data_IF_570150368939
#
_entry.id   IF_570150368939
#
_cell.length_a   1.000
_cell.length_b   1.000
_cell.length_c   1.000
_cell.angle_alpha   90.00
_cell.angle_beta   90.00
_cell.angle_gamma   90.00
#
_symmetry.space_group_name_H-M   'P 1'
#
loop_
_entity.id
_entity.type
_entity.pdbx_description
1 polymer ?
#
# COMPACT_ATOMS: atom_id res chain seq x y z
N UNK A 1 -8.86 -13.52 -4.12
CA UNK A 1 -8.52 -12.44 -4.27
C UNK A 1 -9.13 -11.81 -4.62
N UNK A 2 -9.09 -10.73 -3.79
CA UNK A 2 -10.28 -9.32 -3.94
C UNK A 2 -9.33 -7.80 -3.66
N UNK A 3 -10.02 -7.40 -4.84
CA UNK A 3 -10.12 -5.95 -5.43
C UNK A 3 -11.13 -4.54 -4.58
N UNK A 4 -10.34 -3.66 -3.32
CA UNK A 4 -10.99 -2.72 -2.77
C UNK A 4 -10.77 -1.70 -2.97
N UNK A 5 -11.33 -0.39 -3.67
CA UNK A 5 -12.37 -0.51 -4.14
C UNK A 5 -12.20 -0.68 -5.58
N UNK A 6 -12.73 -1.42 -6.60
CA UNK A 6 -12.36 -1.61 -8.12
C UNK A 6 -13.04 -0.20 -9.07
N UNK A 7 -13.27 0.86 -8.53
CA UNK A 7 -13.60 2.15 -8.91
C UNK A 7 -12.95 2.84 -7.26
N UNK A 8 -12.01 3.97 -8.34
CA UNK A 8 -11.40 4.55 -7.45
C UNK A 8 -11.09 6.14 -8.45
N UNK A 9 -10.93 6.84 -7.60
CA UNK A 9 -10.93 8.50 -7.74
C UNK A 9 -9.08 8.29 -8.09
N UNK A 10 -8.46 9.24 -8.61
CA UNK A 10 -7.21 9.61 -9.17
C UNK A 10 -6.35 9.90 -7.81
N UNK A 11 -5.59 9.46 -7.37
CA UNK A 11 -4.58 9.17 -5.72
C UNK A 11 -5.58 8.49 -5.37
N UNK A 12 -6.37 8.28 -5.31
CA UNK A 12 -6.98 7.21 -4.02
C UNK A 12 -6.27 5.72 -3.84
N UNK A 13 -6.07 5.23 -2.92
CA UNK A 13 -5.82 4.11 -2.54
C UNK A 13 -6.60 3.00 -2.91
N UNK A 14 -5.89 2.06 -3.51
CA UNK A 14 -6.69 0.65 -4.37
C UNK A 14 -5.75 -0.27 -3.24
N UNK A 15 -6.71 -1.63 -2.61
CA UNK A 15 -5.99 -2.50 -1.88
C UNK A 15 -6.65 -3.73 -2.58
N UNK A 16 -5.46 -4.03 -3.13
CA UNK A 16 -5.77 -6.18 -3.06
C UNK A 16 -5.10 -7.15 -2.21
N UNK A 17 -6.52 -7.61 -2.06
CA UNK A 17 -5.93 -8.60 -0.77
C UNK A 17 -6.41 -10.30 -1.36
N UNK A 18 -4.96 -11.35 -0.60
CA UNK A 18 -4.92 -12.13 -1.70
C UNK A 18 -4.28 -13.57 -0.46
N UNK A 19 -4.44 -14.64 -1.22
CA UNK A 19 -3.34 -15.52 0.06
C UNK A 19 -2.82 -16.50 -0.96
N UNK A 20 -1.90 -16.81 -1.01
CA UNK A 20 -1.04 -18.17 -1.45
C UNK A 20 -1.30 -18.98 -1.26
N UNK A 21 -1.24 -20.14 -2.48
CA UNK A 21 -1.55 -21.99 -1.91
C UNK A 21 -0.59 -22.50 -1.16
N UNK A 22 0.45 -21.76 -0.33
CA UNK A 22 1.56 -21.90 0.91
C UNK A 22 1.64 -21.26 1.65
N UNK A 23 2.54 -21.90 3.00
CA UNK A 23 2.74 -21.11 4.09
C UNK A 23 4.16 -21.40 3.85
N UNK A 24 4.71 -19.63 4.39
CA UNK A 24 5.96 -19.31 4.26
C UNK A 24 6.86 -19.43 5.56
N UNK A 25 7.69 -19.92 5.85
CA UNK A 25 8.44 -19.96 7.37
C UNK A 25 8.64 -18.32 7.89
N UNK A 26 9.20 -17.83 7.04
CA UNK A 26 9.17 -16.11 7.04
C UNK A 26 8.84 -15.73 5.58
N UNK A 27 7.55 -15.26 5.87
CA UNK A 27 6.84 -14.28 4.42
C UNK A 27 7.45 -13.03 4.24
N UNK A 28 8.31 -12.58 5.09
CA UNK A 28 8.91 -11.32 4.85
C UNK A 28 10.81 -11.52 4.34
N UNK A 29 10.81 -12.63 3.91
CA UNK A 29 12.52 -13.18 3.54
C UNK A 29 11.97 -13.20 2.75
N UNK A 30 12.42 -12.21 1.35
CA UNK A 30 12.45 -12.03 -0.38
C UNK A 30 13.05 -13.62 -1.28
N UNK A 31 14.14 -14.13 -0.17
CA UNK A 31 14.69 -15.10 -0.47
C UNK A 31 13.98 -16.09 -0.93
N UNK A 32 12.96 -16.12 0.02
CA UNK A 32 11.79 -17.56 0.48
C UNK A 32 10.47 -17.24 -0.83
N UNK A 33 10.12 -15.85 -0.74
CA UNK A 33 9.19 -15.36 -1.56
C UNK A 33 9.00 -13.85 -1.72
N UNK A 34 9.22 -14.09 -3.46
CA UNK A 34 8.76 -13.07 -4.03
C UNK A 34 6.95 -12.96 -4.79
N UNK A 35 6.55 -11.41 -4.24
CA UNK A 35 5.29 -11.76 -5.00
C UNK A 35 5.11 -9.83 -5.30
N UNK A 36 5.09 -9.93 -6.01
CA UNK A 36 4.48 -8.33 -7.00
C UNK A 36 3.22 -8.38 -7.98
N UNK A 37 2.48 -7.11 -8.02
CA UNK A 37 1.90 -6.92 -8.84
C UNK A 37 2.23 -6.23 -10.34
N UNK A 38 2.05 -6.91 -11.33
CA UNK A 38 2.32 -6.12 -12.47
C UNK A 38 1.18 -5.57 -13.14
N UNK A 39 0.63 -4.31 -13.14
CA UNK A 39 -0.39 -3.51 -13.39
C UNK A 39 0.08 -2.50 -14.52
N UNK A 40 -0.66 -2.60 -15.62
CA UNK A 40 -1.26 -1.88 -16.93
C UNK A 40 -2.30 -0.77 -16.83
N UNK A 41 -1.48 0.35 -17.62
CA UNK A 41 -2.66 1.35 -17.22
C UNK A 41 -3.17 1.98 -18.57
N UNK A 42 -3.69 2.91 -19.11
CA UNK A 42 -3.71 4.08 -19.91
C UNK A 42 -2.64 4.55 -20.54
N UNK A 43 -2.33 4.68 -21.92
CA UNK A 43 -1.18 5.40 -22.43
C UNK A 43 0.21 4.89 -22.31
N UNK A 44 0.33 3.47 -21.79
CA UNK A 44 1.55 2.49 -21.66
C UNK A 44 1.77 2.80 -20.13
N UNK A 45 0.99 3.22 -19.03
CA UNK A 45 1.46 3.09 -18.32
C UNK A 45 1.52 1.76 -17.53
N UNK A 46 2.95 1.34 -17.08
CA UNK A 46 3.23 0.39 -16.47
C UNK A 46 3.35 0.21 -14.76
N UNK A 47 3.01 -0.05 -13.51
CA UNK A 47 3.44 -0.34 -12.48
C UNK A 47 3.76 -1.49 -12.06
N UNK A 48 5.04 -1.99 -11.43
CA UNK A 48 5.21 -3.20 -10.49
C UNK A 48 5.35 -2.59 -9.24
N UNK A 49 4.19 -3.32 -8.38
CA UNK A 49 3.95 -3.09 -6.91
C UNK A 49 4.25 -4.36 -5.82
N UNK A 50 5.29 -4.66 -5.33
CA UNK A 50 5.92 -5.41 -4.31
C UNK A 50 4.45 -5.78 -3.47
N UNK A 51 3.83 -6.99 -2.97
CA UNK A 51 3.54 -6.97 -1.71
C UNK A 51 3.66 -7.45 -0.96
N UNK A 52 2.70 -7.36 0.15
CA UNK A 52 3.69 -7.53 1.64
C UNK A 52 2.72 -8.32 2.72
N UNK A 53 3.35 -9.23 3.45
CA UNK A 53 2.65 -9.92 4.27
C UNK A 53 1.96 -9.45 5.36
N UNK A 54 0.67 -9.55 5.79
CA UNK A 54 0.32 -8.12 6.70
C UNK A 54 -0.81 -9.20 8.05
N UNK A 55 -0.79 -9.51 9.19
CA UNK A 55 -1.04 -9.65 9.97
C UNK A 55 -1.56 -8.79 10.86
N UNK A 56 -3.02 -8.46 10.51
CA UNK A 56 -3.89 -7.42 11.15
C UNK A 56 -3.93 -7.44 12.32
N UNK A 57 -4.05 -6.17 13.21
CA UNK A 57 -3.81 -5.70 14.44
C UNK A 57 -5.14 -4.81 15.28
N UNK A 58 -5.37 -5.34 16.05
CA UNK A 58 -6.71 -4.34 16.60
C UNK A 58 -6.17 -3.76 18.71
N UNK A 59 -5.88 -2.91 18.76
CA UNK A 59 -6.01 -2.45 20.09
C UNK A 59 -6.31 -3.47 20.52
N UNK A 60 -5.86 -3.69 21.79
CA UNK A 60 -6.86 -4.83 22.93
C UNK A 60 -7.60 -3.51 23.80
N UNK A 61 -8.14 -4.73 24.24
CA UNK A 61 -9.42 -3.95 25.23
C UNK A 61 -8.58 -2.71 26.32
N UNK A 62 -7.73 -3.12 27.07
CA UNK A 62 -7.21 -1.78 28.18
C UNK A 62 -6.43 -1.22 27.32
N UNK A 63 -5.87 -1.34 25.56
CA UNK A 63 -5.18 -0.61 25.57
C UNK A 63 -6.14 1.42 25.69
N UNK A 64 -4.70 2.35 26.23
CA UNK A 64 -5.31 3.48 26.50
C UNK A 64 -3.87 4.71 26.28
N UNK A 65 -4.11 5.45 25.78
CA UNK A 65 -3.26 6.71 25.51
C UNK A 65 -1.98 6.76 26.61
N UNK A 66 -2.21 6.33 27.73
CA UNK A 66 -1.71 6.34 29.32
C UNK A 66 -0.67 5.37 29.25
N UNK A 67 -0.68 4.15 28.55
CA UNK A 67 0.29 3.42 28.42
C UNK A 67 1.55 3.56 27.62
N UNK A 68 1.62 4.17 26.43
CA UNK A 68 2.24 4.57 25.76
C UNK A 68 3.46 5.51 26.30
N UNK A 69 2.87 6.55 27.18
CA UNK A 69 3.96 7.60 28.25
C UNK A 69 4.30 6.66 29.30
N UNK A 70 3.50 5.60 29.92
CA UNK A 70 4.07 5.41 31.28
C UNK A 70 4.11 3.57 31.51
N UNK A 71 4.20 2.94 30.14
CA UNK A 71 4.94 1.61 30.23
C UNK A 71 5.49 1.49 28.64
N UNK A 72 6.66 2.18 28.49
CA UNK A 72 7.19 2.23 27.28
C UNK A 72 7.70 1.17 26.33
N UNK A 73 7.11 0.36 25.38
CA UNK A 73 7.74 -0.75 25.17
C UNK A 73 6.68 -1.94 25.03
N UNK A 74 5.09 -1.49 25.77
CA UNK A 74 4.17 -2.20 26.04
C UNK A 74 3.08 -1.94 24.65
N UNK A 75 2.92 -2.78 23.54
CA UNK A 75 2.03 -2.10 22.85
C UNK A 75 1.05 -3.55 22.94
N UNK A 76 -0.37 -2.91 23.55
CA UNK A 76 -1.18 -3.91 23.79
C UNK A 76 -2.25 -4.26 22.77
N UNK A 77 -1.80 -4.76 21.71
CA UNK A 77 -2.95 -5.51 20.31
C UNK A 77 -3.27 -6.92 20.50
N UNK A 78 -3.99 -7.35 19.80
CA UNK A 78 -4.43 -8.22 19.86
C UNK A 78 -4.78 -8.78 17.96
N UNK A 79 -4.59 -9.94 17.63
CA UNK A 79 -5.02 -10.25 16.10
C UNK A 79 -6.34 -9.98 15.48
N UNK A 80 -6.41 -9.13 15.06
CA UNK A 80 -7.48 -8.49 14.93
C UNK A 80 -8.25 -9.24 13.24
N UNK A 81 -7.76 -10.67 12.88
CA UNK A 81 -7.81 -11.24 11.60
C UNK A 81 -7.04 -12.26 10.87
N UNK A 82 -7.34 -13.09 9.69
CA UNK A 82 -6.32 -13.80 9.51
C UNK A 82 -4.96 -13.07 8.23
N UNK A 83 -3.92 -13.60 8.97
CA UNK A 83 -2.53 -13.31 7.96
C UNK A 83 -3.03 -13.35 6.40
N UNK A 84 -2.78 -12.12 6.08
CA UNK A 84 -3.02 -12.21 4.49
C UNK A 84 -1.65 -11.57 3.56
N UNK A 85 -1.58 -11.76 2.22
CA UNK A 85 -0.44 -10.89 1.62
C UNK A 85 -1.81 -9.80 1.14
N UNK A 86 -1.15 -8.45 0.57
CA UNK A 86 -1.66 -7.39 0.32
C UNK A 86 -0.51 -6.51 -0.56
N UNK A 87 -1.61 -6.22 -1.28
CA UNK A 87 -0.73 -4.83 -2.58
C UNK A 87 -1.65 -3.79 -2.55
N UNK A 88 -0.57 -2.48 -1.77
CA UNK A 88 -1.50 -1.25 -1.94
C UNK A 88 -0.81 0.02 -2.98
N UNK A 89 -1.61 0.32 -3.97
CA UNK A 89 -0.99 1.42 -4.92
C UNK A 89 -2.20 2.53 -4.97
N UNK A 90 -1.94 3.46 -5.75
CA UNK A 90 -2.81 4.87 -6.48
C UNK A 90 -2.46 4.72 -8.16
N UNK A 91 -3.37 5.18 -8.40
CA UNK A 91 -3.65 5.31 -10.15
C UNK A 91 -3.84 6.38 -10.21
N UNK A 92 -2.71 6.98 -11.17
CA UNK A 92 -2.80 8.56 -11.49
C UNK A 92 -3.20 8.99 -13.09
N UNK A 93 -3.48 8.27 -13.51
CA UNK A 93 -4.67 8.53 -14.83
C UNK A 93 -5.97 8.03 -14.91
N UNK A 94 -7.33 8.97 -15.33
CA UNK A 94 -8.16 8.30 -15.63
C UNK A 94 -8.72 7.15 -16.49
N UNK A 95 -9.02 6.04 -16.51
CA UNK A 95 -9.36 4.70 -17.59
C UNK A 95 -9.02 3.90 -16.47
N UNK A 96 -9.20 2.49 -17.15
CA UNK A 96 -9.42 0.94 -16.82
C UNK A 96 -7.85 0.56 -16.34
N UNK A 97 -7.49 0.11 -15.56
CA UNK A 97 -6.40 -0.10 -14.85
C UNK A 97 -6.53 -1.84 -15.04
N UNK A 98 -5.58 -2.71 -15.61
CA UNK A 98 -5.57 -4.49 -15.23
C UNK A 98 -4.02 -5.20 -14.78
N UNK A 99 -4.27 -6.16 -14.16
CA UNK A 99 -3.27 -6.78 -13.56
C UNK A 99 -3.27 -8.07 -12.86
N UNK A 100 -1.84 -8.19 -12.72
CA UNK A 100 -1.88 -10.09 -12.22
C UNK A 100 -0.84 -9.91 -10.90
N UNK A 101 -1.40 -10.37 -10.18
CA UNK A 101 -0.20 -10.97 -9.09
C UNK A 101 1.06 -12.02 -9.84
N UNK A 102 1.97 -12.13 -9.59
CA UNK A 102 3.16 -12.92 -9.58
C UNK A 102 3.55 -13.11 -8.80
N UNK A 103 3.69 -14.62 -7.74
CA UNK A 103 4.47 -14.73 -6.97
C UNK A 103 5.31 -16.22 -7.26
N UNK A 104 6.87 -15.96 -6.91
CA UNK A 104 7.89 -16.46 -7.33
C UNK A 104 8.69 -17.05 -6.02
N UNK A 105 8.82 -18.29 -5.72
CA UNK A 105 9.71 -18.79 -4.60
C UNK A 105 10.43 -20.51 -5.38
N UNK A 106 11.02 -21.13 -3.92
CA UNK A 106 12.20 -21.95 -4.88
C UNK A 106 11.09 -23.34 -5.43
N UNK A 107 10.46 -23.59 -5.49
CA UNK A 107 9.51 -24.62 -6.10
C UNK A 107 8.59 -23.94 -7.82
N UNK A 108 9.34 -22.44 -8.22
CA UNK A 108 8.57 -21.96 -9.23
C UNK A 108 7.88 -20.70 -9.25
N UNK A 109 7.13 -20.32 -10.05
CA UNK A 109 6.43 -19.29 -10.30
C UNK A 109 5.29 -19.43 -10.16
N UNK A 110 4.21 -18.68 -9.85
CA UNK A 110 2.95 -18.62 -10.20
C UNK A 110 1.81 -17.28 -10.56
N UNK A 111 0.95 -17.29 -11.59
CA UNK A 111 0.37 -15.97 -11.79
C UNK A 111 -1.23 -16.22 -11.33
N UNK A 112 -1.77 -14.97 -10.76
CA UNK A 112 -3.32 -14.93 -10.51
C UNK A 112 -3.90 -15.11 -12.17
N UNK A 113 -5.12 -14.87 -11.58
CA UNK A 113 -6.38 -14.13 -12.83
C UNK A 113 -5.86 -12.67 -12.67
N UNK A 114 -6.29 -12.11 -13.80
CA UNK A 114 -6.35 -10.64 -13.95
C UNK A 114 -7.54 -10.00 -13.36
N UNK A 115 -7.27 -8.83 -12.72
CA UNK A 115 -8.13 -8.36 -11.79
C UNK A 115 -7.86 -7.04 -12.92
N UNK A 116 -8.91 -6.22 -12.50
CA UNK A 116 -9.39 -4.94 -13.29
C UNK A 116 -9.79 -3.66 -11.72
N UNK A 117 -9.11 -2.36 -12.37
CA UNK A 117 -10.16 -1.03 -11.38
C UNK A 117 -10.33 -0.27 -12.41
N UNK A 118 -11.43 0.38 -12.56
CA UNK A 118 -11.63 1.62 -13.14
C UNK A 118 -10.97 2.77 -12.14
N UNK A 119 -9.83 3.76 -12.58
CA UNK A 119 -9.74 5.02 -12.21
C UNK A 119 -10.89 6.08 -12.80
N UNK A 120 -11.49 6.66 -12.21
CA UNK A 120 -12.11 8.22 -12.61
C UNK A 120 -11.30 9.59 -12.38
N UNK A 121 -11.51 10.50 -12.72
CA UNK A 121 -11.16 11.93 -12.68
C UNK A 121 -11.61 12.51 -11.16
N UNK A 122 -10.22 12.84 -10.78
CA UNK A 122 -10.59 13.62 -9.46
C UNK A 122 -9.70 15.19 -9.55
N UNK A 123 -10.15 15.96 -8.67
CA UNK A 123 -9.80 17.17 -8.79
C UNK A 123 -8.38 16.96 -7.78
N UNK A 124 -8.12 15.66 -7.19
CA UNK A 124 -6.97 15.68 -6.09
C UNK A 124 -5.48 16.16 -6.45
N UNK A 125 -4.84 17.19 -5.72
CA UNK A 125 -3.99 17.75 -5.92
C UNK A 125 -2.39 16.76 -6.76
N UNK A 126 -2.77 15.89 -6.96
CA UNK A 126 -1.50 14.78 -6.86
C UNK A 126 -0.22 14.56 -5.69
N UNK A 127 1.08 13.56 -6.17
CA UNK A 127 1.87 13.52 -5.19
C UNK A 127 2.63 14.73 -5.22
N UNK A 128 3.09 14.98 -3.87
CA UNK A 128 4.39 15.69 -3.64
C UNK A 128 5.70 15.68 -4.07
N UNK A 129 6.28 17.09 -4.60
CA UNK A 129 7.56 16.83 -5.18
C UNK A 129 7.89 18.02 -5.23
N UNK A 130 9.46 17.87 -5.42
CA UNK A 130 10.32 19.51 -5.72
C UNK A 130 9.64 19.92 -6.74
N UNK A 131 9.80 21.38 -6.44
CA UNK A 131 9.37 22.13 -7.61
C UNK A 131 10.43 21.93 -8.28
N UNK A 132 10.09 22.43 -9.96
CA UNK A 132 11.12 22.86 -10.66
C UNK A 132 12.69 23.67 -10.20
N UNK A 133 12.28 24.30 -9.52
CA UNK A 133 13.44 25.52 -9.19
C UNK A 133 13.95 25.11 -7.89
N UNK A 134 13.73 23.84 -7.06
CA UNK A 134 14.09 22.71 -5.84
C UNK A 134 14.11 23.32 -5.05
N UNK A 135 13.46 24.60 -4.83
CA UNK A 135 13.53 25.36 -3.43
C UNK A 135 12.08 25.60 -2.49
N UNK A 136 11.51 24.58 -3.53
CA UNK A 136 9.61 24.54 -2.66
C UNK A 136 9.60 22.85 -2.50
N UNK A 137 8.40 22.62 -2.37
CA UNK A 137 7.71 21.23 -2.20
C UNK A 137 6.16 21.83 -3.33
N UNK A 138 5.89 21.35 -4.06
CA UNK A 138 4.97 20.94 -4.96
C UNK A 138 3.63 20.41 -5.28
N UNK A 139 2.47 20.01 -5.71
CA UNK A 139 1.60 19.22 -5.74
C UNK A 139 2.17 18.54 -7.32
N UNK A 140 1.88 17.76 -8.06
CA UNK A 140 1.86 17.07 -9.36
C UNK A 140 0.92 18.54 -9.86
N UNK A 141 -0.27 19.10 -9.53
CA UNK A 141 -1.05 19.97 -10.08
C UNK A 141 -0.36 21.37 -10.38
N UNK A 142 0.93 21.46 -9.79
CA UNK A 142 1.91 22.66 -9.81
C UNK A 142 1.62 23.58 -8.66
N UNK A 143 0.35 23.36 -7.53
CA UNK A 143 0.22 24.10 -6.46
C UNK A 143 1.10 23.75 -5.28
N UNK A 144 1.78 24.79 -4.91
CA UNK A 144 2.91 25.19 -3.91
C UNK A 144 2.48 24.82 -2.35
N UNK A 145 3.09 23.95 -1.83
CA UNK A 145 2.70 23.13 -0.47
C UNK A 145 4.01 23.72 0.34
N UNK A 146 3.38 24.23 1.79
CA UNK A 146 4.49 24.20 2.85
C UNK A 146 4.34 23.15 4.24
N UNK A 147 4.99 22.67 4.40
CA UNK A 147 4.93 21.67 5.48
C UNK A 147 4.96 22.47 6.72
N UNK A 148 4.15 22.05 7.37
CA UNK A 148 3.51 22.43 9.03
C UNK A 148 3.89 21.48 9.54
N UNK A 149 4.55 21.56 10.78
CA UNK A 149 4.75 20.15 11.54
C UNK A 149 4.97 20.97 13.24
N UNK A 150 4.90 19.87 13.93
CA UNK A 150 5.07 20.07 15.60
C UNK A 150 6.24 19.05 15.66
N UNK A 151 7.24 18.97 16.18
CA UNK A 151 8.19 18.27 16.72
C UNK A 151 7.42 18.13 18.27
N UNK A 152 7.72 16.39 18.44
CA UNK A 152 7.10 16.41 20.00
C UNK A 152 8.83 15.16 20.36
N UNK A 153 9.26 16.32 21.29
CA UNK A 153 10.29 15.52 21.80
C UNK A 153 9.91 14.74 23.43
N UNK A 154 10.33 13.58 23.21
CA UNK A 154 10.52 12.88 24.31
C UNK A 154 11.19 13.40 25.87
N UNK A 155 11.05 13.58 26.84
CA UNK A 155 11.78 14.22 27.72
C UNK A 155 12.03 12.70 28.65
#
# INVERSE_FOLDING_TARGET
>A
MSVDPARVAQYERVSLTFRLGRDYANPFDPAQIEVNAEIQGPGDQRLLVPAFWIEPQEPADDFTTAHVFTSPGVEHYRPAGEAHWQVRFTLTKPGTWQGRVRARDAGGESVSDEFSVKCVPDDAPGYLQAAPNRHFLCFDSGTGFVPVGFCIAWA
#
